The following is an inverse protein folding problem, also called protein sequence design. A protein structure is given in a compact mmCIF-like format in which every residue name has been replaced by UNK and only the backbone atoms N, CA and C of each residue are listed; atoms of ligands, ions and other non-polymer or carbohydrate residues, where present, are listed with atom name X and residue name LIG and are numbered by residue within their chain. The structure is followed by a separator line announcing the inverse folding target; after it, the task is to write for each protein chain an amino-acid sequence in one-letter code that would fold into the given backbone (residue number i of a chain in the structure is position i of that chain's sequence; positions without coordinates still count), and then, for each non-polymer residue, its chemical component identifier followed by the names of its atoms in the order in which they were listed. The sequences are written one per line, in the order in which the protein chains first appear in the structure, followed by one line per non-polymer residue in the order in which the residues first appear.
data_IF_804633028330
#
_entry.id   IF_804633028330
#
_cell.length_a   1.000
_cell.length_b   1.000
_cell.length_c   1.000
_cell.angle_alpha   90.00
_cell.angle_beta   90.00
_cell.angle_gamma   90.00
#
_symmetry.space_group_name_H-M   'P 1'
#
loop_
_entity.id
_entity.type
_entity.pdbx_description
1 polymer ?
#
# COMPACT_ATOMS: atom_id res chain seq x y z
N UNK A 1 24.06 6.78 19.08
CA UNK A 1 22.62 5.74 19.25
C UNK A 1 22.67 4.30 18.67
N UNK A 2 22.37 4.00 18.85
CA UNK A 2 22.56 2.37 17.91
C UNK A 2 21.48 2.40 16.69
N UNK A 3 21.76 2.07 15.65
CA UNK A 3 20.75 1.97 14.60
C UNK A 3 19.81 0.99 14.66
N UNK A 4 18.40 1.01 14.82
CA UNK A 4 17.34 0.19 15.21
C UNK A 4 17.49 -0.94 14.20
N UNK A 5 17.80 -2.13 14.66
CA UNK A 5 17.69 -3.44 13.90
C UNK A 5 16.68 -2.57 12.69
N UNK A 6 16.71 -3.90 11.46
CA UNK A 6 15.50 -4.31 10.70
C UNK A 6 14.41 -3.82 11.01
N UNK A 7 13.14 -3.31 10.95
CA UNK A 7 12.12 -3.81 11.49
C UNK A 7 11.37 -5.32 10.72
N UNK A 8 10.64 -6.01 11.75
CA UNK A 8 9.82 -7.12 12.07
C UNK A 8 9.57 -7.49 10.40
N UNK A 9 9.89 -8.37 9.68
CA UNK A 9 8.85 -8.59 8.82
C UNK A 9 7.76 -9.06 9.08
N UNK A 10 6.90 -8.75 8.34
CA UNK A 10 5.48 -9.38 8.57
C UNK A 10 4.95 -10.85 8.48
N UNK A 11 4.13 -10.75 9.09
CA UNK A 11 3.87 -12.51 9.55
C UNK A 11 3.96 -13.42 8.75
N UNK A 12 2.85 -12.82 7.32
CA UNK A 12 2.81 -13.15 5.99
C UNK A 12 4.01 -13.60 5.42
N UNK A 13 4.61 -12.75 5.18
CA UNK A 13 6.06 -13.09 4.71
C UNK A 13 7.19 -13.70 5.25
N UNK A 14 6.99 -13.82 6.53
CA UNK A 14 7.83 -15.23 7.39
C UNK A 14 7.23 -16.49 7.45
N UNK A 15 5.87 -16.60 6.82
CA UNK A 15 5.45 -17.63 6.49
C UNK A 15 6.13 -18.23 4.99
N UNK A 16 5.44 -17.12 3.74
CA UNK A 16 5.92 -17.85 2.64
C UNK A 16 7.71 -17.85 2.59
N UNK A 17 8.48 -17.12 3.15
CA UNK A 17 9.92 -17.53 3.55
C UNK A 17 10.11 -18.76 4.43
N UNK A 18 8.89 -19.34 4.64
CA UNK A 18 9.58 -20.64 5.57
C UNK A 18 10.50 -20.50 6.61
N UNK A 19 10.38 -19.33 7.37
CA UNK A 19 10.79 -18.93 8.91
C UNK A 19 12.05 -19.12 8.91
N UNK A 20 13.04 -19.08 7.97
CA UNK A 20 14.54 -19.06 7.96
C UNK A 20 15.47 -19.37 9.10
N UNK A 21 14.61 -18.62 10.30
CA UNK A 21 15.38 -17.53 11.78
C UNK A 21 14.68 -18.87 12.56
N UNK A 22 13.88 -19.54 12.50
CA UNK A 22 13.23 -20.52 13.70
C UNK A 22 12.81 -20.28 14.10
N UNK A 23 12.37 -18.41 14.33
CA UNK A 23 11.64 -17.84 15.89
C UNK A 23 10.42 -17.77 15.72
N UNK A 24 9.80 -18.34 16.73
CA UNK A 24 8.42 -18.25 17.27
C UNK A 24 8.05 -17.34 15.83
N UNK A 25 6.44 -17.58 15.30
CA UNK A 25 5.90 -16.73 14.79
C UNK A 25 5.15 -15.81 15.52
N UNK A 26 4.89 -14.76 15.41
CA UNK A 26 3.42 -14.18 16.24
C UNK A 26 2.39 -14.30 15.45
N UNK A 27 1.15 -14.89 16.96
CA UNK A 27 -0.07 -15.23 16.27
C UNK A 27 -1.31 -14.21 16.43
N UNK A 28 -0.92 -13.35 16.36
CA UNK A 28 -1.73 -12.13 17.17
C UNK A 28 -2.04 -10.76 16.33
N UNK A 29 -0.91 -10.68 15.23
CA UNK A 29 -0.77 -9.78 14.17
C UNK A 29 -1.86 -9.57 13.74
N UNK A 30 -2.53 -8.26 13.64
CA UNK A 30 -3.90 -7.38 13.12
C UNK A 30 -3.80 -7.62 11.71
N UNK A 31 -4.72 -8.11 11.16
CA UNK A 31 -4.72 -8.70 9.69
C UNK A 31 -6.30 -7.57 9.89
N UNK A 32 -6.42 -6.46 9.68
CA UNK A 32 -7.62 -5.91 8.99
C UNK A 32 -8.10 -6.45 7.68
N UNK A 33 -9.20 -6.55 7.80
CA UNK A 33 -9.99 -7.25 6.47
C UNK A 33 -11.32 -6.06 6.14
N UNK A 34 -11.72 -6.02 5.06
CA UNK A 34 -13.06 -5.25 4.30
C UNK A 34 -12.59 -4.36 3.73
N UNK A 35 -13.10 -3.60 2.29
CA UNK A 35 -13.01 -2.65 1.65
C UNK A 35 -12.24 -1.28 2.71
N UNK A 36 -12.14 -0.22 2.51
CA UNK A 36 -11.88 0.97 2.69
C UNK A 36 -13.34 1.37 2.92
N UNK A 37 -13.69 2.13 4.54
CA UNK A 37 -14.39 2.61 4.52
C UNK A 37 -14.65 4.38 4.21
N UNK A 38 -15.21 4.94 3.02
CA UNK A 38 -15.19 6.52 3.15
C UNK A 38 -15.66 7.74 4.11
N UNK A 39 -14.85 8.32 4.65
CA UNK A 39 -15.25 9.45 5.64
C UNK A 39 -15.98 10.59 4.90
N UNK A 40 -17.09 10.55 6.15
CA UNK A 40 -18.08 11.78 5.78
C UNK A 40 -18.08 12.94 5.31
N UNK A 41 -16.28 13.44 5.50
CA UNK A 41 -15.99 14.56 5.49
C UNK A 41 -15.57 14.63 3.86
N UNK A 42 -15.13 13.79 3.32
CA UNK A 42 -14.84 13.64 2.06
C UNK A 42 -15.71 13.56 0.87
N UNK A 43 -15.78 14.87 0.15
CA UNK A 43 -16.87 15.56 -0.80
C UNK A 43 -16.09 15.99 -2.16
N UNK A 44 -16.82 15.94 -3.16
CA UNK A 44 -16.43 16.54 -4.41
C UNK A 44 -15.54 15.45 -5.11
N UNK A 45 -14.90 16.51 -5.73
CA UNK A 45 -13.61 15.87 -6.79
C UNK A 45 -12.70 14.80 -5.73
N UNK A 46 -12.35 15.29 -4.41
CA UNK A 46 -11.90 14.24 -3.67
C UNK A 46 -12.21 12.55 -3.52
N UNK A 47 -13.77 12.75 -2.88
CA UNK A 47 -14.74 11.42 -3.21
C UNK A 47 -14.77 10.90 -4.43
N UNK A 48 -14.70 11.44 -5.50
CA UNK A 48 -14.37 10.49 -6.84
C UNK A 48 -13.08 9.88 -7.07
N UNK A 49 -11.88 10.83 -6.59
CA UNK A 49 -10.71 10.37 -6.56
C UNK A 49 -10.59 8.68 -6.23
N UNK A 50 -11.35 8.92 -5.09
CA UNK A 50 -11.65 7.65 -3.80
C UNK A 50 -12.18 6.73 -5.20
N UNK A 51 -13.11 6.77 -5.58
CA UNK A 51 -13.82 5.65 -6.17
C UNK A 51 -13.02 5.07 -7.61
N UNK A 52 -12.53 6.14 -8.07
CA UNK A 52 -11.24 5.97 -9.07
C UNK A 52 -10.12 4.78 -8.42
N UNK A 53 -9.56 4.92 -7.34
CA UNK A 53 -8.65 4.97 -6.84
C UNK A 53 -8.98 2.86 -6.04
N UNK A 54 -10.21 2.98 -5.40
CA UNK A 54 -10.59 1.40 -5.65
C UNK A 54 -10.98 0.80 -6.15
N UNK A 55 -11.09 0.94 -7.81
CA UNK A 55 -11.14 0.59 -8.79
C UNK A 55 -10.35 -0.36 -8.82
N UNK A 56 -9.19 -0.22 -9.00
CA UNK A 56 -7.69 -0.83 -9.14
C UNK A 56 -7.20 -1.14 -7.73
N UNK A 57 -7.03 -0.60 -6.54
CA UNK A 57 -6.29 -0.89 -5.50
C UNK A 57 -6.74 -1.64 -4.47
N UNK A 58 -7.02 -2.86 -4.86
CA UNK A 58 -7.73 -4.17 -4.41
C UNK A 58 -7.65 -4.55 -3.13
N UNK A 59 -6.13 -4.29 -2.62
CA UNK A 59 -5.22 -4.54 -1.90
C UNK A 59 -5.34 -4.06 -0.64
N UNK A 60 -6.10 -2.48 -0.75
CA UNK A 60 -6.51 -1.84 0.28
C UNK A 60 -7.43 -2.23 1.78
N UNK A 61 -6.93 -2.24 2.53
CA UNK A 61 -8.28 -2.73 3.71
C UNK A 61 -8.55 -1.76 4.52
N UNK A 62 -9.55 -1.60 5.60
CA UNK A 62 -10.39 -0.64 6.45
C UNK A 62 -9.38 0.11 6.95
N UNK A 63 -8.07 -0.67 7.02
CA UNK A 63 -7.08 0.21 7.70
C UNK A 63 -6.35 1.32 7.11
N UNK A 64 -6.92 1.17 5.76
CA UNK A 64 -6.63 2.32 4.98
C UNK A 64 -7.31 3.83 4.72
N UNK A 65 -8.18 3.55 5.02
CA UNK A 65 -9.35 4.10 4.86
C UNK A 65 -9.12 5.54 5.46
N UNK A 66 -8.33 5.88 6.13
CA UNK A 66 -8.23 7.43 6.43
C UNK A 66 -6.84 8.19 6.09
N UNK A 67 -5.64 7.44 5.33
CA UNK A 67 -4.68 7.65 5.16
C UNK A 67 -5.20 7.97 3.12
N UNK A 68 -6.24 6.81 2.53
CA UNK A 68 -6.86 6.89 1.65
C UNK A 68 -7.06 8.20 1.54
N UNK A 69 -8.20 9.02 2.10
CA UNK A 69 -8.94 9.56 2.36
C UNK A 69 -8.04 11.20 2.29
N UNK A 70 -7.09 11.10 3.15
CA UNK A 70 -5.82 12.33 3.23
C UNK A 70 -5.38 12.83 1.35
N UNK A 71 -4.60 11.14 1.13
CA UNK A 71 -4.34 11.21 -0.37
C UNK A 71 -5.26 11.90 -0.85
N UNK A 72 -6.61 11.76 -1.69
CA UNK A 72 -7.54 11.67 -2.35
C UNK A 72 -7.90 13.14 -2.31
N UNK A 73 -8.02 13.59 -0.91
CA UNK A 73 -7.93 15.37 -0.79
C UNK A 73 -6.89 15.91 -0.80
N UNK A 74 -5.20 16.03 -0.70
CA UNK A 74 -4.36 15.91 -1.24
C UNK A 74 -3.66 16.04 -2.96
N UNK A 75 -4.62 15.22 -3.37
CA UNK A 75 -4.72 14.69 -4.90
C UNK A 75 -5.75 15.39 -5.10
N UNK A 76 -6.91 16.08 -5.15
CA UNK A 76 -7.89 16.98 -5.63
C UNK A 76 -6.98 18.66 -5.65
N UNK A 77 -6.03 18.49 -4.47
CA UNK A 77 -5.71 20.18 -3.86
C UNK A 77 -4.61 20.02 -5.00
N UNK A 78 -3.08 18.98 -5.45
CA UNK A 78 -2.51 19.13 -6.43
C UNK A 78 -3.46 18.91 -7.98
N UNK A 79 -4.44 18.66 -7.75
CA UNK A 79 -5.34 18.94 -9.35
C UNK A 79 -5.40 20.09 -9.84
N UNK A 80 -5.94 21.37 -8.27
CA UNK A 80 -6.14 22.41 -8.74
C UNK A 80 -4.88 23.43 -8.43
N UNK A 81 -3.51 23.06 -7.62
CA UNK A 81 -2.87 23.87 -7.63
C UNK A 81 -1.16 23.84 -7.78
N UNK A 82 -1.62 22.63 -9.12
CA UNK A 82 -0.09 21.74 -9.42
C UNK A 82 1.01 22.93 -9.70
N UNK A 83 0.63 24.21 -10.24
CA UNK A 83 1.07 24.97 -10.68
C UNK A 83 2.47 26.11 -9.13
N UNK A 84 1.96 25.73 -8.14
CA UNK A 84 2.07 26.22 -6.80
C UNK A 84 2.66 25.23 -5.60
N UNK A 85 2.68 24.36 -6.22
CA UNK A 85 2.97 23.25 -5.38
C UNK A 85 4.63 23.29 -5.41
N UNK A 86 5.60 23.01 -4.15
CA UNK A 86 6.68 22.95 -3.91
C UNK A 86 7.40 21.47 -4.04
N UNK A 87 8.60 21.84 -3.63
CA UNK A 87 8.76 19.91 -4.30
C UNK A 87 8.92 19.13 -3.02
N UNK A 88 8.68 19.85 -1.42
CA UNK A 88 8.19 19.49 -0.37
C UNK A 88 6.77 19.08 -0.50
N UNK A 89 5.98 19.40 -1.19
CA UNK A 89 4.70 18.79 -1.35
C UNK A 89 4.18 17.81 -2.27
N UNK A 90 5.24 17.49 -3.07
CA UNK A 90 5.36 17.16 -4.41
C UNK A 90 5.85 15.58 -3.03
N UNK A 91 6.80 15.54 -2.43
CA UNK A 91 7.36 14.72 -1.83
C UNK A 91 6.53 14.06 -0.90
N UNK A 92 5.77 14.68 0.35
CA UNK A 92 4.73 14.51 0.70
C UNK A 92 4.06 13.86 -0.03
N UNK A 93 3.30 13.49 -1.22
CA UNK A 93 2.32 13.04 -1.94
C UNK A 93 2.58 11.98 -2.61
N UNK A 94 3.77 11.92 -3.02
CA UNK A 94 4.50 10.33 -3.10
C UNK A 94 4.59 9.35 -2.40
N UNK A 95 5.19 9.90 -0.64
CA UNK A 95 5.23 9.47 -0.11
C UNK A 95 4.05 8.57 0.42
N UNK A 96 3.15 9.38 0.21
CA UNK A 96 1.90 8.64 1.00
C UNK A 96 0.75 7.62 0.30
N UNK A 97 1.19 8.01 -1.07
CA UNK A 97 0.82 7.54 -2.56
C UNK A 97 2.11 6.28 -2.14
N UNK A 98 3.25 5.95 -1.78
CA UNK A 98 4.48 4.90 -2.04
C UNK A 98 3.50 3.84 -0.58
N UNK A 99 3.02 4.61 0.38
CA UNK A 99 2.82 3.94 1.48
C UNK A 99 1.25 3.39 1.23
N UNK A 100 0.33 3.48 0.29
CA UNK A 100 -0.72 3.32 -0.05
C UNK A 100 -0.70 1.90 -1.18
N UNK A 101 0.42 1.54 -1.69
CA UNK A 101 1.13 0.88 -2.74
C UNK A 101 0.45 1.52 -4.03
N UNK A 102 0.21 2.55 -4.39
CA UNK A 102 -0.18 3.28 -5.68
C UNK A 102 1.09 3.37 -6.76
N UNK A 103 2.34 3.14 -6.04
CA UNK A 103 3.66 3.10 -6.93
C UNK A 103 3.79 1.52 -7.59
N UNK A 104 4.59 1.16 -8.74
CA UNK A 104 5.12 -0.24 -8.84
C UNK A 104 5.73 -0.84 -7.65
N UNK A 105 6.62 0.11 -7.39
CA UNK A 105 7.85 -0.78 -6.61
C UNK A 105 7.38 -0.70 -5.01
N UNK A 106 6.44 -0.07 -4.99
CA UNK A 106 5.78 -0.62 -3.76
C UNK A 106 4.89 -1.93 -3.96
N UNK A 107 4.29 -2.10 -4.62
CA UNK A 107 3.16 -3.06 -5.52
C UNK A 107 4.42 -4.23 -5.37
N UNK A 108 5.52 -4.11 -5.96
CA UNK A 108 6.57 -5.24 -6.03
C UNK A 108 6.46 -6.01 -4.56
N UNK A 109 6.67 -5.51 -3.73
CA UNK A 109 6.54 -5.99 -2.58
C UNK A 109 5.05 -6.70 -1.47
N UNK A 110 3.86 -6.49 -2.25
CA UNK A 110 2.65 -6.75 -1.68
C UNK A 110 2.34 -8.14 -2.34
N UNK A 111 2.64 -9.39 -1.97
CA UNK A 111 2.23 -10.39 -2.56
C UNK A 111 0.59 -10.41 -2.89
N UNK A 112 0.59 -10.94 -5.10
CA UNK A 112 -0.60 -11.25 -5.39
C UNK A 112 -1.28 -12.27 -4.18
N UNK A 113 -2.83 -12.54 -4.17
CA UNK A 113 -3.61 -13.36 -3.88
C UNK A 113 -3.59 -14.46 -5.18
N UNK A 114 -3.35 -13.88 -5.92
CA UNK A 114 -3.51 -14.53 -7.20
C UNK A 114 -1.86 -14.84 -8.20
N UNK A 115 -1.29 -15.48 -7.35
CA UNK A 115 0.18 -16.32 -7.76
C UNK A 115 -0.17 -17.55 -8.04
N UNK A 116 -0.65 -18.01 -8.73
CA UNK A 116 -0.65 -19.57 -8.91
C UNK A 116 1.38 -19.40 -9.65
N UNK A 117 2.33 -20.10 -9.04
CA UNK A 117 3.16 -20.44 -8.78
C UNK A 117 3.02 -20.91 -10.40
N UNK A 118 3.71 -20.25 -11.41
CA UNK A 118 4.40 -20.46 -12.92
C UNK A 118 5.81 -20.09 -12.55
N UNK A 119 6.66 -21.53 -12.78
CA UNK A 119 7.75 -21.00 -12.03
C UNK A 119 8.52 -20.48 -13.71
N UNK A 120 8.94 -19.20 -13.56
CA UNK A 120 9.31 -18.49 -14.72
C UNK A 120 10.44 -19.08 -15.19
N UNK A 121 11.39 -20.26 -14.85
CA UNK A 121 11.64 -21.35 -15.53
C UNK A 121 11.52 -21.87 -16.39
N UNK A 122 10.34 -22.35 -16.55
CA UNK A 122 9.21 -23.60 -16.88
C UNK A 122 9.55 -22.83 -18.44
N UNK A 123 9.58 -21.50 -19.03
CA UNK A 123 9.48 -21.05 -20.56
C UNK A 123 11.22 -21.09 -21.07
N UNK A 124 12.28 -21.44 -20.19
CA UNK A 124 13.45 -21.55 -20.67
C UNK A 124 14.02 -23.02 -20.89
N UNK A 125 13.24 -23.89 -20.45
CA UNK A 125 13.53 -25.54 -20.51
C UNK A 125 12.37 -26.14 -21.46
N UNK A 126 12.61 -25.71 -22.57
CA UNK A 126 12.05 -26.79 -23.98
C UNK A 126 13.44 -28.02 -23.66
#
# INVERSE_FOLDING_TARGET
MAIRGASPKPTLLRLVEGNRGRRPIPRGEPMPEGAPVKPKWLKGRAAALWDEVLAFAFWLTVADSYKLAAWCDRQRDFERHRKTWTAADRREHRSAGSELGLDPSSRARMGTKDAKKKDAAEKYFD
#
